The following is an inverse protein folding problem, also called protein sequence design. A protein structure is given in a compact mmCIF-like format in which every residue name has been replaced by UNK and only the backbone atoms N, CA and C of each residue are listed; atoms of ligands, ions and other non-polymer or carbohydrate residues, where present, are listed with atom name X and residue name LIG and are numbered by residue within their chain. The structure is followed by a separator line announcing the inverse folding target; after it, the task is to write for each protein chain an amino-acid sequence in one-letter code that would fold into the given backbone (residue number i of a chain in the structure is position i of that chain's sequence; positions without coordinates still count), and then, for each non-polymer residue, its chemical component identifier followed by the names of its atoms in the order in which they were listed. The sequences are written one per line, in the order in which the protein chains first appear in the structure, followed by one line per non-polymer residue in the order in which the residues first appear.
data_IF_091712840549
#
_entry.id   IF_091712840549
#
_cell.length_a   1.000
_cell.length_b   1.000
_cell.length_c   1.000
_cell.angle_alpha   90.00
_cell.angle_beta   90.00
_cell.angle_gamma   90.00
#
_symmetry.space_group_name_H-M   'P 1'
#
loop_
_entity.id
_entity.type
_entity.pdbx_description
1 polymer ?
#
# COMPACT_ATOMS: atom_id res chain seq x y z
N UNK A 1 -10.21 -0.74 -2.70
CA UNK A 1 -11.29 -1.93 -2.71
C UNK A 1 -12.24 -1.13 -4.39
N UNK A 2 -12.60 0.42 -3.85
CA UNK A 2 -13.86 0.67 -4.93
C UNK A 2 -12.69 0.26 -6.58
N UNK A 3 -12.12 0.37 -6.65
CA UNK A 3 -11.11 0.32 -7.82
C UNK A 3 -11.08 -1.18 -8.32
N UNK A 4 -10.95 -1.86 -7.34
CA UNK A 4 -10.58 -3.55 -7.77
C UNK A 4 -11.86 -4.09 -8.28
N UNK A 5 -13.09 -3.43 -7.58
CA UNK A 5 -14.52 -3.84 -7.73
C UNK A 5 -14.56 -3.21 -9.22
N UNK A 6 -14.88 -1.92 -9.76
CA UNK A 6 -14.73 -1.68 -10.53
C UNK A 6 -14.06 -2.33 -12.46
N UNK A 7 -12.79 -2.48 -12.09
CA UNK A 7 -11.63 -2.99 -13.00
C UNK A 7 -12.19 -4.63 -12.93
N UNK A 8 -12.28 -5.06 -12.27
CA UNK A 8 -12.36 -6.89 -11.91
C UNK A 8 -13.78 -7.15 -12.23
N UNK A 9 -14.84 -6.69 -12.41
CA UNK A 9 -16.26 -6.71 -12.54
C UNK A 9 -16.47 -7.38 -14.44
N UNK A 10 -17.11 -8.07 -14.38
CA UNK A 10 -18.27 -9.25 -13.28
C UNK A 10 -16.91 -10.75 -13.26
N UNK A 11 -15.98 -10.58 -13.31
CA UNK A 11 -15.35 -11.81 -13.19
C UNK A 11 -14.96 -12.29 -11.71
N UNK A 12 -14.81 -11.40 -11.17
CA UNK A 12 -13.99 -11.65 -9.64
C UNK A 12 -14.84 -11.42 -8.63
N UNK A 13 -15.13 -11.58 -7.48
CA UNK A 13 -16.26 -11.80 -6.50
C UNK A 13 -14.97 -10.86 -5.70
N UNK A 14 -15.55 -10.21 -4.91
CA UNK A 14 -14.39 -9.39 -3.63
C UNK A 14 -15.70 -9.72 -2.52
N UNK A 15 -14.56 -10.39 -1.82
CA UNK A 15 -14.86 -10.68 -0.05
C UNK A 15 -13.93 -9.48 0.70
N UNK A 16 -14.64 -9.27 1.48
CA UNK A 16 -13.91 -8.34 2.68
C UNK A 16 -14.43 -8.80 3.74
N UNK A 17 -12.70 -9.14 4.96
CA UNK A 17 -12.92 -9.63 5.66
C UNK A 17 -13.08 -8.54 6.46
N UNK A 18 -13.30 -8.86 7.95
CA UNK A 18 -13.31 -8.33 9.55
C UNK A 18 -12.02 -8.27 9.61
N UNK A 19 -11.90 -6.84 10.60
CA UNK A 19 -10.67 -6.74 11.10
C UNK A 19 -11.01 -6.70 12.65
N UNK A 20 -10.30 -7.55 13.60
CA UNK A 20 -10.27 -7.33 15.00
C UNK A 20 -10.03 -5.60 15.76
N UNK A 21 -11.48 -5.28 16.57
CA UNK A 21 -11.76 -4.14 16.95
C UNK A 21 -10.73 -3.64 17.72
N UNK A 22 -9.81 -4.62 18.82
CA UNK A 22 -9.27 -4.20 19.39
C UNK A 22 -7.58 -3.50 19.07
N UNK A 23 -6.96 -4.47 17.74
CA UNK A 23 -6.01 -3.87 17.58
C UNK A 23 -5.77 -3.42 15.54
N UNK A 24 -7.04 -3.54 15.49
CA UNK A 24 -7.60 -2.95 14.29
C UNK A 24 -7.09 -3.98 12.76
N UNK A 25 -6.18 -4.76 13.19
CA UNK A 25 -5.71 -5.96 12.06
C UNK A 25 -6.44 -6.83 11.72
N UNK A 26 -5.83 -7.43 10.65
CA UNK A 26 -6.99 -8.48 9.85
C UNK A 26 -7.19 -9.59 10.85
N UNK A 27 -8.70 -9.78 11.13
CA UNK A 27 -8.98 -11.43 11.71
C UNK A 27 -8.53 -12.08 11.05
N UNK A 28 -7.48 -12.94 11.36
CA UNK A 28 -6.94 -14.52 11.12
C UNK A 28 -8.20 -15.30 11.24
N UNK A 29 -9.01 -15.71 12.32
CA UNK A 29 -10.03 -16.70 11.88
C UNK A 29 -11.22 -16.76 11.20
N UNK A 30 -11.77 -15.16 10.93
CA UNK A 30 -12.04 -14.79 9.68
C UNK A 30 -11.77 -15.03 8.22
N UNK A 31 -10.10 -14.89 8.34
CA UNK A 31 -9.27 -15.59 7.13
C UNK A 31 -9.38 -16.89 6.63
N UNK A 32 -9.20 -17.81 8.02
CA UNK A 32 -9.15 -19.26 7.88
C UNK A 32 -10.48 -19.80 7.15
N UNK A 33 -11.36 -19.00 7.98
CA UNK A 33 -13.19 -19.33 7.42
C UNK A 33 -13.71 -18.93 6.16
N UNK A 34 -12.81 -17.99 5.67
CA UNK A 34 -13.79 -18.13 3.99
C UNK A 34 -12.17 -17.93 2.97
N UNK A 35 -10.86 -18.66 3.38
CA UNK A 35 -10.30 -19.39 2.27
C UNK A 35 -10.75 -20.93 2.15
N UNK A 36 -10.10 -20.91 0.60
CA UNK A 36 -10.00 -22.46 -0.10
C UNK A 36 -9.81 -22.14 -1.04
N UNK A 37 -9.33 -22.92 -2.17
CA UNK A 37 -9.06 -22.74 -3.71
C UNK A 37 -9.44 -22.37 -4.53
N UNK A 38 -10.85 -21.98 -4.34
CA UNK A 38 -11.20 -20.52 -5.55
C UNK A 38 -10.85 -19.72 -5.07
N UNK A 39 -10.34 -19.29 -3.99
CA UNK A 39 -9.10 -17.57 -3.93
C UNK A 39 -8.15 -17.70 -4.71
N UNK A 40 -8.67 -16.53 -5.54
CA UNK A 40 -7.23 -16.53 -6.18
C UNK A 40 -6.11 -15.12 -5.86
N UNK A 41 -6.15 -14.79 -4.64
CA UNK A 41 -5.27 -13.93 -3.89
C UNK A 41 -5.70 -13.26 -2.49
N UNK A 42 -5.16 -13.42 -2.07
CA UNK A 42 -5.32 -12.33 -0.21
C UNK A 42 -4.87 -11.20 -0.34
N UNK A 43 -5.56 -9.62 -0.48
CA UNK A 43 -4.67 -8.67 -0.37
C UNK A 43 -5.05 -8.15 1.02
N UNK A 44 -4.05 -7.05 1.39
CA UNK A 44 -3.74 -6.50 3.05
C UNK A 44 -3.17 -5.13 2.53
N UNK A 45 -3.57 -3.78 2.77
CA UNK A 45 -2.04 -3.02 3.08
C UNK A 45 -1.57 -3.34 4.79
N UNK A 46 -0.19 -2.89 4.29
CA UNK A 46 0.44 -2.97 5.51
C UNK A 46 1.45 -1.62 5.70
N UNK A 47 1.53 -0.38 6.27
CA UNK A 47 0.55 -0.77 6.79
C UNK A 47 -1.13 -0.13 6.11
N UNK A 48 -2.04 -0.45 7.56
CA UNK A 48 -3.68 -0.25 7.01
C UNK A 48 -3.72 0.75 6.49
N UNK A 49 -5.39 0.84 6.10
CA UNK A 49 -5.53 2.53 6.00
C UNK A 49 -6.46 2.98 7.27
N UNK A 50 -6.23 2.32 8.63
CA UNK A 50 -6.61 2.58 10.00
C UNK A 50 -5.42 3.07 10.52
N UNK A 51 -4.11 2.70 9.51
CA UNK A 51 -2.79 3.38 10.11
C UNK A 51 -2.03 2.01 11.22
N UNK A 52 -2.54 0.60 11.00
CA UNK A 52 -2.67 -0.27 11.83
C UNK A 52 -1.36 -0.84 11.02
N UNK A 53 -0.32 -1.48 11.81
CA UNK A 53 0.99 -2.13 11.11
C UNK A 53 0.11 -4.00 11.58
N UNK A 54 0.22 -4.56 10.14
CA UNK A 54 0.16 -5.86 10.27
C UNK A 54 1.29 -7.10 10.76
N UNK A 55 1.04 -7.21 12.12
CA UNK A 55 2.20 -8.04 13.02
C UNK A 55 2.35 -9.48 12.35
N UNK A 56 1.71 -9.98 11.48
CA UNK A 56 0.64 -11.21 11.00
C UNK A 56 1.25 -11.69 9.61
N UNK A 57 1.65 -10.76 9.17
CA UNK A 57 1.93 -10.49 7.57
C UNK A 57 2.37 -12.33 6.78
N UNK A 58 3.28 -12.64 7.56
CA UNK A 58 3.69 -13.84 7.38
C UNK A 58 2.72 -15.23 7.70
N UNK A 59 1.83 -15.67 8.63
CA UNK A 59 0.58 -16.26 8.97
C UNK A 59 -0.24 -16.19 8.08
N UNK A 60 -1.07 -14.67 7.45
CA UNK A 60 -2.01 -14.39 6.40
C UNK A 60 -1.13 -15.12 4.83
N UNK A 61 0.43 -14.70 4.96
CA UNK A 61 0.44 -15.20 3.47
C UNK A 61 0.94 -16.38 3.13
N UNK A 62 1.20 -17.03 4.53
CA UNK A 62 1.11 -19.25 4.47
C UNK A 62 -0.05 -19.28 4.35
N UNK A 63 -1.07 -18.85 5.07
CA UNK A 63 -2.78 -19.43 4.88
C UNK A 63 -2.97 -18.79 3.52
N UNK A 64 -2.55 -18.03 2.60
CA UNK A 64 -2.97 -17.81 1.43
C UNK A 64 -2.21 -19.10 0.45
N UNK A 65 -0.81 -19.11 0.93
CA UNK A 65 -0.20 -20.46 0.03
C UNK A 65 -0.63 -21.69 0.04
N UNK A 66 -1.17 -21.96 1.34
CA UNK A 66 -1.66 -23.48 1.65
C UNK A 66 -3.21 -23.43 0.47
N UNK A 67 -3.69 -22.79 0.28
CA UNK A 67 -4.88 -22.91 -0.65
C UNK A 67 -4.69 -22.52 -1.66
N UNK A 68 -3.21 -21.81 -2.11
CA UNK A 68 -2.55 -21.96 -3.82
C UNK A 68 -3.50 -20.67 -3.86
N UNK A 69 -3.69 -19.86 -3.26
CA UNK A 69 -3.77 -17.74 -3.39
C UNK A 69 -3.05 -17.76 -3.48
N UNK A 70 -2.53 -16.64 -3.96
CA UNK A 70 -1.39 -15.62 -3.83
C UNK A 70 -1.54 -14.55 -2.71
N UNK A 71 -0.70 -14.03 -2.10
CA UNK A 71 -0.56 -12.68 -0.92
C UNK A 71 0.17 -11.95 -1.79
N UNK A 72 -1.05 -10.63 -1.59
CA UNK A 72 -0.79 -9.49 -2.40
C UNK A 72 -0.50 -8.47 -0.68
N UNK A 73 0.53 -7.65 -0.88
CA UNK A 73 0.51 -6.70 -0.16
C UNK A 73 0.77 -4.97 -0.38
N UNK A 74 -0.48 -4.04 -0.05
CA UNK A 74 -0.22 -2.66 -0.44
C UNK A 74 0.61 -2.23 0.68
N UNK A 75 1.50 -1.37 0.37
CA UNK A 75 2.70 -0.52 1.08
C UNK A 75 2.71 0.57 0.70
N UNK A 76 2.69 1.66 1.85
CA UNK A 76 3.59 2.59 2.04
C UNK A 76 5.07 2.44 1.49
N UNK A 77 5.64 3.33 0.32
CA UNK A 77 7.06 2.80 0.03
C UNK A 77 7.97 3.82 1.22
N UNK A 78 7.65 4.48 1.89
CA UNK A 78 8.65 5.27 3.30
C UNK A 78 8.93 4.41 4.38
N UNK A 79 7.38 3.28 4.24
CA UNK A 79 7.64 2.49 5.72
C UNK A 79 8.21 1.56 5.52
N UNK A 80 8.72 1.24 3.94
CA UNK A 80 9.95 0.10 4.09
C UNK A 80 11.40 0.27 4.28
N UNK A 81 11.23 1.63 5.19
CA UNK A 81 12.90 2.45 5.39
C UNK A 81 13.14 1.53 6.65
N UNK A 82 11.95 0.72 7.31
CA UNK A 82 11.84 0.81 9.18
C UNK A 82 10.87 -0.81 9.29
N UNK A 83 9.97 -0.76 8.57
CA UNK A 83 9.02 -1.95 8.05
C UNK A 83 9.90 -3.08 7.56
N UNK A 84 9.57 -5.09 7.59
CA UNK A 84 9.89 -5.40 6.85
C UNK A 84 9.43 -5.57 5.79
N UNK A 85 10.34 -5.42 4.74
CA UNK A 85 9.60 -5.98 3.34
C UNK A 85 9.05 -7.09 3.35
N UNK A 86 7.60 -6.80 2.32
CA UNK A 86 6.77 -7.91 2.26
C UNK A 86 7.21 -9.31 1.44
N UNK A 87 7.85 -9.10 0.98
CA UNK A 87 8.74 -10.28 0.08
C UNK A 87 9.49 -11.24 0.87
N UNK A 88 10.16 -10.93 2.05
CA UNK A 88 10.59 -11.35 3.58
C UNK A 88 9.19 -12.39 3.91
N UNK A 89 7.64 -11.67 4.15
CA UNK A 89 7.29 -12.46 5.36
C UNK A 89 6.12 -12.88 4.08
N UNK A 90 6.71 -13.89 2.76
CA UNK A 90 6.05 -14.61 1.75
C UNK A 90 4.84 -14.15 0.92
N UNK A 91 4.98 -12.36 0.50
CA UNK A 91 4.20 -11.95 -0.39
C UNK A 91 4.56 -12.25 -1.75
N UNK A 92 3.70 -12.66 -2.66
CA UNK A 92 4.06 -12.93 -4.09
C UNK A 92 4.12 -11.58 -4.99
N UNK A 93 3.57 -10.61 -4.27
CA UNK A 93 3.36 -8.90 -5.09
C UNK A 93 2.97 -8.30 -4.14
N UNK A 94 3.60 -6.48 -4.56
CA UNK A 94 3.66 -5.63 -3.61
C UNK A 94 3.29 -4.27 -4.64
N UNK A 95 2.41 -3.83 -3.91
CA UNK A 95 2.15 -2.59 -4.58
C UNK A 95 1.80 -0.97 -3.74
N UNK A 96 1.64 -0.05 -4.30
CA UNK A 96 1.77 0.89 -3.72
C UNK A 96 1.56 2.46 -4.50
N UNK A 97 1.72 3.14 -3.85
CA UNK A 97 2.09 4.62 -4.76
C UNK A 97 2.79 5.72 -4.59
N UNK A 98 4.14 5.66 -5.16
CA UNK A 98 5.20 6.89 -5.22
C UNK A 98 5.06 8.21 -5.22
N UNK A 99 3.87 8.33 -4.90
CA UNK A 99 3.68 10.23 -4.40
C UNK A 99 4.72 10.32 -3.60
N UNK A 100 4.80 9.78 -2.51
CA UNK A 100 5.13 9.75 -0.88
C UNK A 100 7.38 10.47 -1.40
N UNK A 101 7.35 9.51 -2.72
CA UNK A 101 8.91 9.59 -3.14
C UNK A 101 9.40 10.78 -4.04
N UNK A 102 9.34 12.04 -3.21
CA UNK A 102 9.60 13.12 -3.66
C UNK A 102 8.58 13.90 -4.90
N UNK A 103 7.51 13.64 -4.90
CA UNK A 103 6.64 14.06 -5.40
C UNK A 103 5.94 15.34 -4.85
N UNK A 104 5.44 16.54 -4.76
CA UNK A 104 4.84 17.59 -4.07
C UNK A 104 3.34 17.25 -4.00
N UNK A 105 2.79 17.97 -3.09
CA UNK A 105 1.21 17.55 -3.19
C UNK A 105 0.31 18.56 -4.43
N UNK A 106 0.85 19.42 -4.73
CA UNK A 106 0.54 19.93 -6.35
C UNK A 106 -1.24 20.04 -6.53
N UNK A 107 -2.00 20.39 -5.54
CA UNK A 107 -3.50 20.11 -5.45
C UNK A 107 -4.12 18.99 -5.85
N UNK A 108 -3.18 18.04 -5.50
CA UNK A 108 -3.31 16.17 -5.47
C UNK A 108 -2.48 15.50 -5.79
N UNK A 109 -1.28 16.03 -6.35
CA UNK A 109 -0.04 15.42 -6.64
C UNK A 109 0.15 14.85 -8.13
N UNK A 110 1.66 14.87 -8.47
CA UNK A 110 1.42 13.65 -9.54
C UNK A 110 1.58 12.65 -8.71
N UNK A 111 0.52 11.58 -9.20
CA UNK A 111 0.27 10.39 -9.02
C UNK A 111 0.49 9.03 -9.70
N UNK A 112 1.01 8.16 -9.32
CA UNK A 112 1.89 6.84 -10.14
C UNK A 112 1.93 5.41 -8.88
N UNK A 113 1.31 4.78 -9.52
CA UNK A 113 1.37 3.34 -8.56
C UNK A 113 2.99 2.72 -9.20
N UNK A 114 3.09 1.51 -8.05
CA UNK A 114 4.28 0.91 -8.48
C UNK A 114 3.73 -0.60 -8.26
N UNK A 115 4.58 -1.74 -8.78
CA UNK A 115 3.95 -3.05 -8.47
C UNK A 115 5.55 -4.11 -8.79
N UNK A 116 5.73 -4.79 -7.97
CA UNK A 116 6.34 -5.36 -7.92
C UNK A 116 6.08 -6.84 -7.42
N UNK A 117 7.06 -8.12 -8.21
CA UNK A 117 6.64 -9.24 -7.85
C UNK A 117 7.92 -10.03 -7.65
N UNK A 118 7.21 -11.45 -7.53
CA UNK A 118 8.44 -12.47 -7.47
C UNK A 118 9.18 -12.67 -9.11
N UNK A 119 10.07 -12.39 -10.00
CA UNK A 119 10.89 -12.50 -11.09
C UNK A 119 10.66 -14.16 -11.58
N UNK A 120 9.40 -14.47 -11.64
CA UNK A 120 9.07 -15.48 -12.19
C UNK A 120 7.99 -15.49 -13.66
N UNK A 121 8.17 -15.97 -14.37
CA UNK A 121 7.26 -15.86 -16.06
C UNK A 121 5.92 -15.02 -15.87
N UNK A 122 5.14 -16.31 -14.84
CA UNK A 122 3.45 -16.08 -14.33
C UNK A 122 3.58 -14.77 -13.75
N UNK A 123 4.36 -14.24 -13.63
CA UNK A 123 3.75 -13.08 -12.97
C UNK A 123 4.11 -12.10 -14.11
N UNK A 124 5.25 -11.99 -14.53
CA UNK A 124 5.91 -10.80 -15.09
C UNK A 124 5.19 -11.07 -16.43
N UNK A 125 4.80 -11.79 -17.32
CA UNK A 125 3.64 -11.87 -18.42
C UNK A 125 2.49 -11.65 -17.65
N UNK A 126 1.58 -11.12 -16.54
CA UNK A 126 0.60 -10.47 -16.24
C UNK A 126 0.80 -9.02 -15.95
N UNK A 127 2.11 -8.34 -16.23
CA UNK A 127 2.12 -7.31 -15.45
C UNK A 127 1.24 -6.27 -16.62
N UNK A 128 0.83 -4.90 -16.25
CA UNK A 128 -0.10 -4.00 -16.77
C UNK A 128 0.30 -2.74 -17.77
N UNK A 129 1.29 -3.05 -17.98
CA UNK A 129 2.44 -2.30 -18.85
C UNK A 129 3.59 -3.25 -19.70
N UNK A 130 4.20 -2.05 -20.31
CA UNK A 130 5.52 -2.78 -21.15
C UNK A 130 6.62 -2.79 -20.30
N UNK A 131 7.43 -3.55 -20.35
CA UNK A 131 8.75 -4.38 -19.52
C UNK A 131 9.73 -3.70 -20.26
N UNK A 132 10.70 -3.23 -19.89
CA UNK A 132 11.97 -2.84 -20.34
C UNK A 132 13.02 -3.09 -19.57
N UNK A 133 14.15 -3.86 -20.50
CA UNK A 133 15.58 -4.63 -19.13
C UNK A 133 16.76 -4.53 -20.37
N UNK A 134 17.49 -4.65 -19.48
CA UNK A 134 19.14 -4.36 -19.88
C UNK A 134 19.63 -5.80 -20.06
N UNK A 135 20.43 -6.36 -21.28
CA UNK A 135 20.67 -7.42 -21.66
C UNK A 135 22.28 -7.22 -21.88
N UNK A 136 23.47 -8.21 -21.71
CA UNK A 136 24.49 -7.97 -22.48
C UNK A 136 23.90 -8.21 -23.94
N UNK A 137 25.06 -7.71 -25.24
CA UNK A 137 25.14 -7.47 -26.51
C UNK A 137 25.81 -8.90 -27.01
N UNK A 138 25.75 -9.45 -28.08
CA UNK A 138 26.72 -9.95 -28.74
C UNK A 138 28.23 -9.71 -28.54
N UNK A 139 28.36 -8.46 -28.06
CA UNK A 139 29.70 -7.49 -28.19
C UNK A 139 29.90 -7.79 -27.10
N UNK A 140 31.10 -8.45 -26.05
CA UNK A 140 31.42 -8.36 -25.20
C UNK A 140 31.48 -6.84 -24.18
N UNK A 141 30.71 -6.71 -22.68
CA UNK A 141 31.08 -5.54 -22.39
C UNK A 141 29.99 -4.69 -22.98
N UNK A 142 28.85 -4.74 -24.51
CA UNK A 142 27.94 -3.58 -24.08
C UNK A 142 26.92 -4.35 -24.10
N UNK A 143 25.83 -3.33 -23.31
CA UNK A 143 24.45 -3.83 -23.11
C UNK A 143 23.65 -3.18 -24.01
N UNK A 144 22.32 -3.97 -24.38
CA UNK A 144 21.22 -3.93 -24.95
C UNK A 144 20.23 -3.29 -24.17
N UNK A 145 19.03 -2.54 -24.33
CA UNK A 145 17.71 -1.85 -23.58
C UNK A 145 16.87 -2.49 -24.93
N UNK A 146 15.52 -2.87 -24.49
CA UNK A 146 15.01 -3.61 -24.88
C UNK A 146 13.85 -4.46 -24.61
N UNK A 147 12.89 -5.02 -25.15
CA UNK A 147 11.55 -4.94 -24.69
C UNK A 147 11.68 -6.33 -23.90
N UNK A 148 10.66 -6.84 -22.45
CA UNK A 148 10.84 -8.07 -22.04
C UNK A 148 9.80 -8.69 -22.19
N UNK A 149 9.58 -10.05 -22.87
CA UNK A 149 8.70 -10.80 -23.46
C UNK A 149 7.75 -9.91 -24.33
N UNK A 150 8.14 -9.52 -25.39
CA UNK A 150 7.37 -8.80 -26.34
C UNK A 150 6.36 -9.49 -27.41
N UNK A 151 6.19 -10.85 -26.56
CA UNK A 151 5.01 -11.69 -27.22
C UNK A 151 4.25 -11.32 -26.73
N UNK A 152 3.87 -10.94 -25.61
CA UNK A 152 2.50 -10.53 -24.72
C UNK A 152 2.02 -9.05 -25.16
N UNK A 153 2.79 -8.20 -25.49
CA UNK A 153 2.54 -7.17 -25.60
C UNK A 153 1.23 -6.61 -26.58
N UNK A 154 0.59 -5.81 -26.61
CA UNK A 154 -0.17 -5.32 -28.05
C UNK A 154 0.16 -5.14 -29.43
N UNK A 155 2.20 -4.71 -29.73
CA UNK A 155 2.39 -5.00 -30.83
C UNK A 155 2.55 -6.03 -30.87
N UNK A 156 2.33 -7.57 -30.30
CA UNK A 156 2.52 -8.63 -31.09
C UNK A 156 1.25 -8.93 -30.91
N UNK A 157 0.64 -9.24 -30.20
CA UNK A 157 -1.15 -9.76 -29.85
C UNK A 157 -2.15 -8.95 -30.03
N UNK A 158 -2.59 -7.57 -30.61
CA UNK A 158 -3.12 -6.80 -30.75
C UNK A 158 -4.02 -6.49 -29.38
N UNK A 159 -5.44 -7.09 -29.83
CA UNK A 159 -6.57 -6.32 -28.38
C UNK A 159 -6.52 -7.80 -27.24
N UNK A 160 -5.31 -8.51 -27.60
CA UNK A 160 -5.28 -9.42 -26.15
C UNK A 160 -3.86 -9.32 -25.88
N UNK A 161 -3.11 -8.10 -25.98
CA UNK A 161 -1.80 -7.65 -25.09
C UNK A 161 -2.47 -7.56 -23.79
N UNK A 162 -1.59 -7.26 -22.66
CA UNK A 162 -2.12 -6.88 -21.45
C UNK A 162 -2.03 -5.64 -20.60
N UNK A 163 -1.11 -4.70 -21.56
CA UNK A 163 -0.47 -3.28 -20.92
C UNK A 163 -1.95 -2.41 -21.79
N UNK A 164 -2.10 -1.92 -20.52
CA UNK A 164 -3.21 -0.90 -20.81
C UNK A 164 -3.04 0.31 -20.12
N UNK A 165 -1.72 0.37 -19.14
CA UNK A 165 -1.11 1.59 -18.72
C UNK A 165 0.37 1.96 -19.73
N UNK A 166 -0.03 3.27 -20.35
CA UNK A 166 0.97 3.84 -20.57
C UNK A 166 2.06 4.08 -20.30
N UNK A 167 2.65 5.69 -20.86
CA UNK A 167 4.10 6.38 -20.19
C UNK A 167 3.67 7.56 -19.19
N UNK A 168 2.25 8.23 -19.14
CA UNK A 168 1.94 8.46 -18.51
C UNK A 168 2.46 8.83 -16.97
N UNK A 169 3.41 7.82 -16.48
CA UNK A 169 3.79 7.72 -15.08
C UNK A 169 5.24 7.53 -15.14
N UNK A 170 5.91 7.39 -16.38
CA UNK A 170 7.09 7.84 -16.85
C UNK A 170 8.14 8.80 -15.55
N UNK A 171 7.84 10.38 -15.64
CA UNK A 171 8.30 11.61 -15.16
C UNK A 171 7.93 11.21 -13.72
N UNK A 172 6.80 10.64 -13.13
CA UNK A 172 6.96 10.61 -11.66
C UNK A 172 7.45 9.02 -11.31
N UNK A 173 7.98 8.10 -12.06
CA UNK A 173 8.60 7.11 -11.56
C UNK A 173 10.03 7.39 -11.85
N UNK A 174 10.74 8.40 -12.77
CA UNK A 174 12.20 9.51 -12.79
C UNK A 174 12.22 10.02 -11.52
N UNK A 175 11.20 10.43 -11.14
CA UNK A 175 11.52 11.66 -9.79
C UNK A 175 11.29 10.66 -8.81
N UNK A 176 10.96 9.75 -8.76
CA UNK A 176 10.93 8.14 -7.41
C UNK A 176 12.65 8.22 -7.28
N UNK A 177 12.85 7.73 -8.80
CA UNK A 177 14.48 6.92 -8.49
C UNK A 177 15.13 7.70 -7.92
N UNK A 178 15.23 9.46 -8.54
CA UNK A 178 15.99 10.19 -8.56
C UNK A 178 16.17 10.28 -6.80
N UNK A 179 14.74 10.59 -6.35
CA UNK A 179 14.60 10.52 -4.94
C UNK A 179 15.32 9.40 -3.62
N UNK A 180 14.49 8.40 -4.60
CA UNK A 180 15.80 6.92 -3.85
C UNK A 180 17.14 7.10 -3.81
N UNK A 181 17.40 7.42 -5.42
CA UNK A 181 19.36 7.81 -5.16
C UNK A 181 20.02 8.53 -4.33
N UNK A 182 19.49 9.77 -4.00
CA UNK A 182 19.55 10.87 -3.64
C UNK A 182 19.46 10.39 -1.58
N UNK A 183 18.41 9.87 -1.15
CA UNK A 183 18.22 9.42 0.10
C UNK A 183 19.33 8.03 0.78
N UNK A 184 19.21 7.17 -0.53
CA UNK A 184 19.78 5.99 0.15
C UNK A 184 19.06 5.37 0.99
N UNK A 185 19.29 4.01 1.14
CA UNK A 185 19.18 3.30 2.32
C UNK A 185 18.85 4.30 3.63
N UNK A 186 19.91 4.27 4.08
CA UNK A 186 20.02 5.41 5.23
C UNK A 186 18.81 6.78 5.69
N UNK A 187 18.87 7.12 4.55
CA UNK A 187 18.25 8.33 4.50
C UNK A 187 16.66 7.87 4.54
N UNK A 188 16.51 6.47 3.69
CA UNK A 188 14.64 6.11 3.85
C UNK A 188 14.56 5.46 5.72
N UNK A 189 15.91 5.32 6.04
CA UNK A 189 15.36 4.99 7.64
C UNK A 189 15.37 5.78 8.61
N UNK A 190 16.10 7.07 8.19
CA UNK A 190 15.89 8.10 9.09
C UNK A 190 14.36 9.09 8.58
N UNK A 191 14.00 9.02 7.77
CA UNK A 191 12.56 9.44 7.47
C UNK A 191 11.37 8.39 7.99
N UNK A 192 11.73 7.12 7.98
CA UNK A 192 10.78 6.51 8.43
C UNK A 192 11.12 6.55 9.82
N UNK A 193 12.26 6.78 11.01
CA UNK A 193 12.07 6.31 12.17
C UNK A 193 11.29 7.91 13.03
N UNK A 194 11.79 9.34 11.91
CA UNK A 194 11.32 10.26 12.06
C UNK A 194 9.88 10.68 11.99
N UNK A 195 9.12 9.61 10.90
CA UNK A 195 7.78 10.24 10.93
C UNK A 195 7.16 9.14 12.10
N UNK A 196 7.54 8.09 12.73
CA UNK A 196 7.34 7.27 14.30
C UNK A 196 7.47 8.12 15.03
N UNK A 197 8.13 8.57 14.92
CA UNK A 197 8.75 9.18 16.50
C UNK A 197 7.51 10.25 15.78
N UNK A 198 7.38 10.97 15.51
CA UNK A 198 6.73 12.02 15.52
C UNK A 198 4.71 11.62 14.87
N UNK A 199 4.58 10.33 15.00
CA UNK A 199 3.10 10.09 15.26
C UNK A 199 2.84 9.84 16.29
N UNK A 200 4.10 9.02 16.77
CA UNK A 200 3.44 8.42 18.40
C UNK A 200 3.53 9.65 19.68
N UNK A 201 4.26 10.80 18.87
CA UNK A 201 4.51 12.04 19.91
C UNK A 201 2.67 12.68 19.77
N UNK A 202 2.51 12.53 18.82
CA UNK A 202 1.28 13.04 18.31
C UNK A 202 -0.09 12.57 18.89
N UNK A 203 -0.17 11.32 18.79
CA UNK A 203 -0.65 10.56 19.34
C UNK A 203 -0.71 10.45 20.85
N UNK A 204 0.47 10.69 22.13
CA UNK A 204 0.90 10.54 23.24
C UNK A 204 -0.22 12.05 23.46
N UNK A 205 0.27 13.31 22.90
CA UNK A 205 -0.28 14.73 23.33
C UNK A 205 -1.75 14.61 22.90
N UNK A 206 -2.47 13.97 21.95
CA UNK A 206 -3.69 13.90 21.45
C UNK A 206 -4.70 13.09 22.76
N UNK A 207 -3.98 11.76 23.40
CA UNK A 207 -4.22 11.20 24.41
C UNK A 207 -4.51 11.69 25.59
N UNK A 208 -3.81 12.87 25.86
CA UNK A 208 -3.54 13.83 27.37
C UNK A 208 -4.55 14.59 27.36
N UNK A 209 -5.49 14.65 26.40
CA UNK A 209 -7.00 15.68 26.47
C UNK A 209 -8.07 14.70 26.80
N UNK A 210 -8.48 15.27 27.77
CA UNK A 210 -9.82 14.89 28.71
C UNK A 210 -10.71 14.53 27.35
N UNK A 211 -11.22 13.54 27.00
CA UNK A 211 -12.54 12.63 26.34
C UNK A 211 -12.01 12.31 24.90
N UNK A 212 -10.44 12.57 25.00
CA UNK A 212 -9.85 12.14 23.60
C UNK A 212 -9.19 10.99 23.58
N UNK A 213 -9.32 9.35 22.87
CA UNK A 213 -8.43 8.83 22.96
C UNK A 213 -7.51 8.67 21.79
N UNK A 214 -6.58 8.27 21.74
CA UNK A 214 -5.36 8.12 20.74
C UNK A 214 -4.24 7.40 20.77
N UNK A 215 -3.96 6.52 20.09
CA UNK A 215 -3.94 5.62 18.96
C UNK A 215 -5.79 4.87 19.35
N UNK A 216 -6.85 4.85 19.12
CA UNK A 216 -7.65 4.16 18.88
C UNK A 216 -7.53 2.60 19.17
N UNK A 217 -6.92 2.25 18.05
CA UNK A 217 -6.31 0.98 17.92
C UNK A 217 -4.91 0.46 18.94
N UNK A 218 -5.07 -0.55 19.43
CA UNK A 218 -3.37 -1.38 20.46
C UNK A 218 -2.51 -1.79 19.64
N UNK A 219 -2.34 -2.18 18.15
CA UNK A 219 -1.37 -2.32 17.87
C UNK A 219 -0.78 -1.23 17.32
N UNK A 220 0.86 -1.63 16.60
CA UNK A 220 1.67 -0.73 16.42
C UNK A 220 1.31 -0.01 15.01
N UNK A 221 1.92 1.35 14.96
CA UNK A 221 1.06 1.99 13.76
C UNK A 221 2.30 2.82 13.19
N UNK A 222 2.34 3.44 12.09
CA UNK A 222 3.08 4.10 10.80
C UNK A 222 3.08 5.57 11.20
N UNK A 223 2.37 6.06 10.51
CA UNK A 223 2.10 7.51 10.69
C UNK A 223 0.84 8.10 10.86
N UNK A 224 0.02 7.01 10.08
CA UNK A 224 -1.46 7.89 10.29
C UNK A 224 -2.19 6.34 11.49
N UNK A 225 -2.97 7.24 12.65
CA UNK A 225 -3.76 6.54 13.44
C UNK A 225 -5.01 6.91 13.74
N UNK A 226 -6.28 6.49 13.97
CA UNK A 226 -7.13 6.95 14.63
C UNK A 226 -7.59 7.58 15.93
N UNK A 227 -8.44 8.49 15.84
CA UNK A 227 -8.41 9.45 17.52
C UNK A 227 -10.07 9.00 17.60
N UNK A 228 -10.66 8.46 18.99
CA UNK A 228 -12.02 8.57 19.29
C UNK A 228 -12.20 10.12 20.07
N UNK A 229 -13.14 10.93 19.50
CA UNK A 229 -14.10 11.60 20.00
C UNK A 229 -14.95 11.71 21.40
N UNK A 230 -15.71 10.64 21.16
CA UNK A 230 -16.83 10.58 21.76
C UNK A 230 -17.08 10.73 23.35
N UNK A 231 -16.27 10.55 23.84
CA UNK A 231 -15.97 11.36 25.39
C UNK A 231 -16.07 12.45 25.04
N UNK A 232 -16.05 13.24 24.29
CA UNK A 232 -15.67 15.00 24.47
C UNK A 232 -17.26 15.45 24.16
N UNK A 233 -18.06 14.70 23.79
CA UNK A 233 -19.26 14.82 23.59
C UNK A 233 -19.32 16.28 22.48
N UNK A 234 -18.09 15.81 21.37
CA UNK A 234 -18.29 16.89 20.07
C UNK A 234 -18.19 15.65 18.81
N UNK A 235 -19.02 16.27 17.62
CA UNK A 235 -18.93 15.50 16.71
C UNK A 235 -17.58 15.79 15.72
N UNK A 236 -16.83 14.74 15.42
CA UNK A 236 -15.84 15.16 14.05
C UNK A 236 -15.98 16.12 13.72
N UNK A 237 -16.73 16.78 12.97
CA UNK A 237 -17.37 17.66 11.64
C UNK A 237 -17.22 19.02 13.00
N UNK A 238 -17.60 19.22 13.88
CA UNK A 238 -17.46 20.56 14.99
C UNK A 238 -15.86 20.48 15.19
N UNK A 239 -15.00 19.48 15.74
CA UNK A 239 -13.47 19.00 16.02
C UNK A 239 -13.30 19.90 14.64
N UNK A 240 -13.37 19.63 13.54
CA UNK A 240 -12.77 19.55 12.02
C UNK A 240 -13.08 21.23 11.78
N UNK A 241 -14.26 22.03 12.09
CA UNK A 241 -14.70 23.01 12.02
C UNK A 241 -13.86 24.10 12.79
N UNK A 242 -13.21 23.40 13.72
CA UNK A 242 -12.82 24.29 14.53
C UNK A 242 -11.31 24.80 14.76
N UNK A 243 -10.60 23.03 14.45
CA UNK A 243 -9.03 23.54 13.47
C UNK A 243 -8.77 24.18 12.42
N UNK A 244 -9.96 23.90 11.59
CA UNK A 244 -10.08 25.02 10.14
C UNK A 244 -9.84 26.49 10.38
N UNK A 245 -10.90 26.84 11.47
CA UNK A 245 -10.78 28.34 11.98
C UNK A 245 -9.28 29.00 12.56
N UNK A 246 -8.49 27.50 13.15
CA UNK A 246 -7.10 27.96 12.88
C UNK A 246 -6.40 27.61 12.34
N UNK A 247 -6.48 27.17 10.88
CA UNK A 247 -5.72 27.39 9.62
C UNK A 247 -4.66 25.30 9.83
N UNK A 248 -5.43 24.80 10.30
CA UNK A 248 -5.13 23.29 10.77
C UNK A 248 -6.10 22.23 9.60
N UNK A 249 -5.77 22.03 8.94
CA UNK A 249 -6.36 20.66 8.12
C UNK A 249 -6.02 19.17 9.10
N UNK A 250 -7.70 18.76 9.65
CA UNK A 250 -7.32 17.60 10.22
C UNK A 250 -7.66 16.24 9.53
N UNK A 251 -8.03 15.56 10.12
CA UNK A 251 -7.66 13.79 9.78
C UNK A 251 -9.81 13.66 9.23
N UNK A 252 -9.69 12.67 8.54
CA UNK A 252 -10.89 12.57 7.64
C UNK A 252 -11.94 11.81 8.95
N UNK A 253 -13.04 11.90 8.56
CA UNK A 253 -14.45 11.63 9.40
C UNK A 253 -14.56 10.10 9.03
N UNK A 254 -14.33 9.29 9.91
CA UNK A 254 -14.28 7.59 9.32
C UNK A 254 -15.82 7.17 9.88
N UNK A 255 -16.34 7.69 10.76
CA UNK A 255 -17.98 7.54 11.41
C UNK A 255 -18.98 6.91 10.05
N UNK A 256 -18.52 6.78 9.03
CA UNK A 256 -19.73 6.68 8.16
C UNK A 256 -19.10 5.32 7.70
N UNK A 257 -18.08 5.47 7.64
CA UNK A 257 -17.30 4.16 6.68
C UNK A 257 -16.41 3.22 7.35
N UNK A 258 -17.25 3.20 8.30
CA UNK A 258 -16.61 2.12 9.68
C UNK A 258 -17.67 2.47 10.68
N UNK A 259 -18.65 2.17 11.00
CA UNK A 259 -19.94 2.11 12.00
C UNK A 259 -19.16 1.05 12.39
N UNK A 260 -19.41 1.35 13.83
CA UNK A 260 -19.17 0.65 15.01
C UNK A 260 -19.89 -0.90 15.19
#
# INVERSE_FOLDING_TARGET
MSKIKDYCKPDIEIKVLPYDGESGQMDLEALRGAISEKIAAVYFDNPSYLGCIEVDGDEISNIAHQHGAISVVGVDPISLGVLTPPGRYGAQSVCGDIQPLGMHMQFGGGQAGFIASRDEEKYVLEYPSRLFGIAPTIVPGEYGFGDVAYERTSFAIREQGKEWVGTAAALWGITAGVYLALMGPQGMVDIGEGIMARSQYAAQQLDAIPGVHAPLFRSPYFKEFVVNFDDTGKSVAEINQALLHKGIFSGKDLSTAFPE
#
